data_IF_549972694662
#
_entry.id   IF_549972694662
#
_cell.length_a   1.000
_cell.length_b   1.000
_cell.length_c   1.000
_cell.angle_alpha   90.00
_cell.angle_beta   90.00
_cell.angle_gamma   90.00
#
_symmetry.space_group_name_H-M   'P 1'
#
loop_
_entity.id
_entity.type
_entity.pdbx_description
1 polymer ?
#
# COMPACT_ATOMS: atom_id res chain seq x y z
N UNK A 1 19.41 -9.00 -21.62
CA UNK A 1 18.18 -8.79 -21.54
C UNK A 1 17.64 -7.63 -21.19
N UNK A 2 16.70 -7.69 -21.62
CA UNK A 2 16.38 -5.89 -21.35
C UNK A 2 15.37 -5.94 -20.48
N UNK A 3 15.57 -4.88 -19.36
CA UNK A 3 14.81 -4.64 -17.80
C UNK A 3 13.51 -4.39 -18.16
N UNK A 4 12.93 -3.85 -19.51
CA UNK A 4 11.18 -3.94 -19.81
C UNK A 4 10.81 -5.00 -20.17
N UNK A 5 11.39 -5.89 -20.66
CA UNK A 5 10.90 -7.57 -20.85
C UNK A 5 10.81 -8.38 -19.74
N UNK A 6 11.72 -7.90 -19.00
CA UNK A 6 11.50 -8.81 -17.41
C UNK A 6 10.55 -8.39 -16.51
N UNK A 7 9.92 -7.20 -16.64
CA UNK A 7 9.13 -6.58 -15.91
C UNK A 7 7.98 -6.44 -16.27
N UNK A 8 7.58 -6.79 -17.45
CA UNK A 8 6.57 -7.28 -18.29
C UNK A 8 6.46 -8.42 -18.06
N UNK A 9 7.16 -9.29 -17.94
CA UNK A 9 7.36 -10.92 -17.20
C UNK A 9 6.66 -11.00 -16.35
N UNK A 10 7.22 -10.62 -15.32
CA UNK A 10 6.94 -10.13 -14.02
C UNK A 10 5.73 -9.61 -13.22
N UNK A 11 5.03 -9.14 -14.22
CA UNK A 11 3.76 -8.36 -14.53
C UNK A 11 2.60 -9.20 -14.74
N UNK A 12 3.17 -10.16 -15.64
CA UNK A 12 1.90 -11.18 -16.22
C UNK A 12 1.51 -12.08 -14.82
N UNK A 13 2.46 -12.50 -14.20
CA UNK A 13 1.50 -12.86 -13.09
C UNK A 13 0.43 -12.55 -11.95
N UNK A 14 0.74 -11.02 -11.97
CA UNK A 14 -0.39 -10.14 -10.89
C UNK A 14 -1.24 -10.00 -12.08
N UNK A 15 -2.35 -11.37 -12.06
CA UNK A 15 -3.75 -11.45 -12.76
C UNK A 15 -3.38 -10.66 -14.47
N UNK A 16 -2.62 -10.19 -14.88
CA UNK A 16 -2.63 -9.45 -16.05
C UNK A 16 -1.74 -10.17 -17.14
N UNK A 17 -1.75 -11.40 -16.68
CA UNK A 17 -1.10 -12.52 -17.97
C UNK A 17 -1.87 -12.57 -19.44
N UNK A 18 -3.20 -12.41 -19.35
CA UNK A 18 -4.69 -12.71 -20.34
C UNK A 18 -3.73 -11.45 -21.51
N UNK A 19 -3.70 -10.08 -20.96
CA UNK A 19 -3.49 -8.82 -21.51
C UNK A 19 -1.99 -9.36 -22.44
N UNK A 20 -1.44 -9.66 -22.00
CA UNK A 20 0.08 -10.18 -22.81
C UNK A 20 -0.28 -11.13 -23.51
N UNK A 21 -1.03 -11.86 -23.45
CA UNK A 21 -1.92 -13.07 -24.56
C UNK A 21 -1.98 -12.32 -25.91
N UNK A 22 -3.35 -11.14 -25.63
CA UNK A 22 -4.00 -10.61 -26.38
C UNK A 22 -2.89 -9.77 -27.22
N UNK A 23 -1.91 -8.96 -26.62
CA UNK A 23 -1.40 -8.21 -27.38
C UNK A 23 0.04 -8.70 -28.66
N UNK A 24 -0.26 -9.99 -28.86
CA UNK A 24 -0.06 -10.21 -30.08
C UNK A 24 0.62 -9.47 -30.99
N UNK A 25 -0.37 -8.77 -31.61
CA UNK A 25 0.41 -7.75 -32.68
C UNK A 25 1.20 -6.48 -32.55
N UNK A 26 1.88 -6.32 -31.21
CA UNK A 26 2.01 -5.48 -30.66
C UNK A 26 4.01 -5.92 -30.20
N UNK A 27 4.62 -5.08 -31.12
CA UNK A 27 6.53 -5.57 -30.95
C UNK A 27 6.99 -5.78 -29.40
N UNK A 28 6.45 -4.44 -28.52
CA UNK A 28 6.75 -4.89 -26.93
C UNK A 28 6.80 -5.71 -26.45
N UNK A 29 5.64 -6.48 -26.46
CA UNK A 29 4.60 -7.85 -25.95
C UNK A 29 5.16 -8.65 -26.59
N UNK A 30 5.65 -8.63 -27.86
CA UNK A 30 5.31 -10.07 -28.66
C UNK A 30 6.84 -10.59 -28.38
N UNK A 31 7.51 -10.74 -27.38
CA UNK A 31 8.82 -11.12 -27.13
C UNK A 31 8.75 -12.75 -26.55
N UNK A 32 9.56 -13.45 -26.68
CA UNK A 32 9.06 -14.90 -26.37
C UNK A 32 9.37 -15.60 -25.22
N UNK A 33 9.97 -14.42 -24.67
CA UNK A 33 9.81 -14.25 -22.82
C UNK A 33 8.81 -14.03 -22.06
N UNK A 34 8.25 -12.84 -22.34
CA UNK A 34 7.19 -12.51 -21.69
C UNK A 34 6.07 -13.46 -22.18
N UNK A 35 5.82 -13.70 -23.09
CA UNK A 35 5.14 -14.80 -23.88
C UNK A 35 4.79 -16.40 -22.81
N UNK A 36 6.23 -16.90 -22.63
CA UNK A 36 6.47 -18.03 -22.23
C UNK A 36 6.14 -17.50 -20.67
N UNK A 37 6.24 -16.56 -19.84
CA UNK A 37 6.10 -16.89 -18.49
C UNK A 37 4.17 -15.63 -18.62
N UNK A 38 3.35 -15.38 -19.70
CA UNK A 38 2.49 -15.30 -19.47
C UNK A 38 1.55 -16.42 -19.75
N UNK A 39 1.64 -17.64 -20.69
CA UNK A 39 1.33 -18.59 -20.70
C UNK A 39 1.33 -19.44 -19.55
N UNK A 40 2.42 -19.58 -18.52
CA UNK A 40 2.57 -19.90 -17.29
C UNK A 40 1.88 -19.59 -16.31
N UNK A 41 1.92 -17.58 -16.33
CA UNK A 41 0.43 -17.45 -15.18
C UNK A 41 -0.75 -17.78 -15.39
N UNK A 42 -0.91 -18.20 -16.83
CA UNK A 42 -2.17 -18.40 -17.40
C UNK A 42 -2.81 -19.89 -16.66
N UNK A 43 -1.60 -21.06 -17.07
CA UNK A 43 -1.74 -22.01 -16.60
C UNK A 43 -1.65 -22.13 -15.09
N UNK A 44 -1.03 -21.58 -13.81
CA UNK A 44 -1.02 -21.37 -12.63
C UNK A 44 -2.53 -21.12 -12.02
N UNK A 45 -2.66 -19.92 -12.72
CA UNK A 45 -4.28 -19.01 -12.38
C UNK A 45 -5.19 -20.34 -12.71
N UNK A 46 -5.64 -20.73 -13.88
CA UNK A 46 -6.60 -21.88 -13.91
C UNK A 46 -6.55 -22.77 -13.36
N UNK A 47 -5.41 -23.87 -13.29
CA UNK A 47 -5.09 -25.10 -12.44
C UNK A 47 -6.29 -24.54 -10.87
N UNK A 48 -5.05 -23.14 -10.55
CA UNK A 48 -5.66 -22.73 -9.05
C UNK A 48 -7.62 -22.63 -9.07
N UNK A 49 -7.86 -22.02 -10.13
CA UNK A 49 -9.00 -22.02 -10.61
C UNK A 49 -10.01 -23.33 -10.15
N UNK A 50 -9.70 -24.53 -11.10
CA UNK A 50 -10.00 -25.11 -10.99
C UNK A 50 -10.53 -26.19 -9.72
N UNK A 51 -8.94 -25.85 -8.75
CA UNK A 51 -8.70 -26.55 -7.64
C UNK A 51 -9.90 -25.64 -6.75
N UNK A 52 -9.66 -24.50 -6.52
CA UNK A 52 -11.06 -23.66 -6.00
C UNK A 52 -12.55 -23.97 -6.25
N UNK A 53 -12.33 -23.99 -7.45
CA UNK A 53 -13.95 -24.40 -7.70
C UNK A 53 -14.77 -25.90 -7.41
N UNK A 54 -13.35 -26.66 -7.48
CA UNK A 54 -13.36 -28.27 -7.08
C UNK A 54 -13.47 -28.56 -5.83
N UNK A 55 -12.65 -27.57 -4.83
CA UNK A 55 -12.88 -27.46 -3.51
C UNK A 55 -14.39 -27.08 -3.14
N UNK A 56 -14.69 -25.90 -3.59
CA UNK A 56 -15.30 -24.91 -2.32
C UNK A 56 -17.24 -25.58 -3.44
N UNK A 57 -17.22 -26.38 -4.27
CA UNK A 57 -18.66 -26.71 -4.94
C UNK A 57 -18.99 -28.15 -4.63
N UNK A 58 -17.75 -28.63 -4.62
CA UNK A 58 -17.93 -30.73 -4.64
C UNK A 58 -17.44 -30.77 -2.91
N UNK A 59 -16.24 -30.14 -2.06
CA UNK A 59 -15.91 -30.88 -1.14
C UNK A 59 -15.68 -30.00 -0.01
N UNK A 60 -16.48 -28.74 0.06
CA UNK A 60 -16.69 -27.58 1.19
C UNK A 60 -17.65 -28.39 2.51
N UNK A 61 -18.18 -28.90 1.81
CA UNK A 61 -19.54 -29.37 2.45
C UNK A 61 -19.42 -30.31 3.64
N UNK A 62 -18.19 -30.92 2.95
CA UNK A 62 -17.94 -32.38 4.24
C UNK A 62 -16.85 -32.07 5.05
N UNK A 63 -16.05 -31.05 4.51
CA UNK A 63 -15.13 -30.22 5.89
C UNK A 63 -15.60 -28.84 6.75
N UNK A 64 -16.99 -28.62 6.88
CA UNK A 64 -17.57 -27.71 7.36
C UNK A 64 -17.26 -28.65 9.18
N UNK A 65 -16.68 -29.06 9.48
CA UNK A 65 -16.69 -29.24 11.22
C UNK A 65 -15.47 -28.68 11.67
N UNK A 66 -16.03 -27.90 13.13
CA UNK A 66 -14.94 -26.91 13.57
C UNK A 66 -13.84 -28.02 14.37
N UNK A 67 -12.81 -27.17 14.43
CA UNK A 67 -11.84 -27.96 14.97
C UNK A 67 -11.45 -27.50 16.52
N UNK A 68 -12.10 -28.31 17.38
CA UNK A 68 -12.23 -27.67 18.95
C UNK A 68 -11.18 -26.92 19.21
N UNK A 69 -10.27 -27.12 19.74
CA UNK A 69 -9.18 -26.26 20.11
C UNK A 69 -9.25 -24.54 19.67
N UNK A 70 -9.24 -24.37 18.62
CA UNK A 70 -9.29 -23.41 17.62
C UNK A 70 -10.33 -22.99 17.34
N UNK A 71 -11.42 -23.54 17.04
CA UNK A 71 -12.58 -22.98 17.08
C UNK A 71 -12.56 -22.89 15.19
N UNK A 72 -11.47 -23.00 14.38
CA UNK A 72 -11.58 -22.48 12.78
C UNK A 72 -12.30 -24.06 12.21
N UNK A 73 -13.40 -23.81 11.09
CA UNK A 73 -13.76 -24.87 10.26
C UNK A 73 -12.17 -25.17 9.73
N UNK A 74 -12.14 -26.62 9.07
CA UNK A 74 -11.39 -27.47 8.48
C UNK A 74 -11.53 -26.70 6.86
N UNK A 75 -12.63 -26.31 6.93
CA UNK A 75 -12.99 -25.50 5.25
C UNK A 75 -11.91 -24.36 4.95
N UNK A 76 -12.39 -23.69 6.34
CA UNK A 76 -11.25 -22.67 6.12
C UNK A 76 -9.86 -22.76 5.99
N UNK A 77 -9.38 -23.67 6.90
CA UNK A 77 -8.21 -23.92 6.91
C UNK A 77 -7.24 -24.15 5.06
N UNK A 78 -8.30 -25.26 4.91
CA UNK A 78 -8.03 -25.83 3.30
C UNK A 78 -7.70 -24.94 2.41
N UNK A 79 -8.96 -24.03 2.49
CA UNK A 79 -9.49 -22.86 1.78
C UNK A 79 -8.00 -21.85 1.66
N UNK A 80 -7.60 -21.60 2.91
CA UNK A 80 -5.80 -20.82 3.58
C UNK A 80 -5.07 -21.18 3.00
N UNK A 81 -4.83 -22.64 3.15
CA UNK A 81 -3.83 -23.12 2.43
C UNK A 81 -3.69 -23.17 0.84
N UNK A 82 -4.81 -23.69 -0.02
CA UNK A 82 -5.15 -23.15 -1.36
C UNK A 82 -4.38 -21.61 -1.69
N UNK A 83 -4.86 -20.99 -1.02
CA UNK A 83 -4.45 -19.53 -1.50
C UNK A 83 -3.12 -19.72 -1.58
N UNK A 84 -2.41 -19.54 -0.14
CA UNK A 84 -1.62 -19.57 0.57
C UNK A 84 -0.05 -20.16 -0.71
N UNK A 85 -0.53 -21.70 -1.48
CA UNK A 85 0.20 -22.34 -2.31
C UNK A 85 0.46 -21.44 -3.41
N UNK A 86 -1.13 -21.39 -4.31
CA UNK A 86 -1.03 -20.11 -4.86
C UNK A 86 0.24 -19.32 -4.70
N UNK A 87 -0.07 -17.93 -3.72
CA UNK A 87 0.10 -17.25 -3.70
C UNK A 87 2.03 -17.10 -3.64
N UNK A 88 2.48 -18.39 -3.31
CA UNK A 88 3.87 -18.68 -3.08
C UNK A 88 4.51 -18.97 -4.57
N UNK A 89 3.46 -19.38 -5.22
CA UNK A 89 3.70 -20.26 -6.56
C UNK A 89 3.90 -19.18 -7.43
N UNK A 90 3.23 -18.20 -7.10
CA UNK A 90 2.87 -16.82 -7.93
C UNK A 90 4.33 -15.55 -7.82
N UNK A 91 4.62 -15.77 -6.68
CA UNK A 91 6.18 -15.03 -6.38
C UNK A 91 7.17 -15.55 -6.37
N UNK A 92 7.25 -17.38 -6.37
CA UNK A 92 8.53 -17.80 -6.99
C UNK A 92 8.40 -17.48 -8.68
N UNK A 93 7.54 -17.40 -9.13
CA UNK A 93 7.65 -17.49 -10.75
C UNK A 93 7.63 -15.83 -11.04
N UNK A 94 7.06 -14.43 -10.02
CA UNK A 94 7.70 -13.23 -10.15
C UNK A 94 9.02 -13.02 -10.32
N UNK A 95 9.72 -14.07 -9.32
CA UNK A 95 11.11 -13.84 -8.75
C UNK A 95 12.08 -14.21 -10.13
N UNK A 96 11.73 -15.57 -10.36
CA UNK A 96 12.12 -15.99 -11.80
C UNK A 96 12.14 -15.64 -12.73
N UNK A 97 11.19 -14.89 -13.20
CA UNK A 97 11.09 -13.77 -14.46
C UNK A 97 12.11 -12.56 -14.17
N UNK A 98 11.87 -12.27 -12.70
CA UNK A 98 12.86 -10.73 -12.51
C UNK A 98 14.35 -10.77 -12.82
N UNK A 99 14.61 -12.23 -12.05
CA UNK A 99 16.27 -12.52 -12.90
C UNK A 99 16.13 -12.99 -14.61
N UNK A 100 15.52 -13.11 -15.10
CA UNK A 100 15.44 -13.41 -16.43
C UNK A 100 15.46 -15.13 -17.01
N UNK A 101 15.46 -15.77 -15.82
CA UNK A 101 15.09 -17.35 -16.08
C UNK A 101 14.25 -18.03 -16.51
N UNK A 102 13.95 -18.54 -17.87
CA UNK A 102 12.46 -18.81 -18.44
C UNK A 102 11.99 -19.96 -17.70
N UNK A 103 10.71 -20.22 -17.80
CA UNK A 103 9.81 -21.43 -16.97
C UNK A 103 10.77 -22.76 -17.51
N UNK A 104 11.27 -23.27 -17.13
CA UNK A 104 11.74 -24.62 -17.01
C UNK A 104 10.70 -24.83 -15.83
N UNK A 105 10.48 -26.20 -16.63
CA UNK A 105 9.67 -27.61 -15.55
C UNK A 105 9.66 -27.25 -14.21
N UNK A 106 8.44 -27.30 -12.91
CA UNK A 106 8.60 -27.40 -12.00
C UNK A 106 9.69 -28.29 -11.00
N UNK A 107 10.47 -27.69 -10.77
CA UNK A 107 11.53 -28.28 -9.77
C UNK A 107 11.23 -26.90 -8.59
N UNK A 108 10.91 -27.98 -7.41
CA UNK A 108 10.59 -27.59 -6.11
C UNK A 108 12.27 -27.41 -5.73
N UNK A 109 12.85 -26.37 -6.17
CA UNK A 109 14.20 -26.23 -5.48
C UNK A 109 14.23 -25.28 -3.95
N UNK A 110 14.66 -26.27 -3.17
CA UNK A 110 14.62 -25.48 -1.67
C UNK A 110 15.33 -25.09 -0.77
N UNK A 111 16.09 -23.41 -1.84
CA UNK A 111 17.08 -22.78 -1.60
C UNK A 111 16.85 -21.40 -1.62
N UNK A 112 15.85 -21.30 -0.10
CA UNK A 112 15.38 -19.98 0.47
C UNK A 112 16.29 -20.36 1.89
N UNK A 113 17.46 -20.18 1.58
CA UNK A 113 18.61 -19.88 3.09
C UNK A 113 19.14 -18.32 2.32
N UNK A 114 18.36 -17.42 3.15
CA UNK A 114 18.32 -16.04 3.48
C UNK A 114 18.60 -16.05 5.07
N UNK A 115 20.17 -15.75 4.96
CA UNK A 115 20.66 -15.27 6.41
C UNK A 115 20.22 -14.29 7.52
N UNK A 116 19.62 -14.11 8.09
CA UNK A 116 19.14 -12.91 9.05
C UNK A 116 20.52 -12.13 9.40
N UNK A 117 20.24 -10.65 9.28
CA UNK A 117 21.14 -9.62 9.55
C UNK A 117 20.58 -9.41 11.81
N UNK A 118 21.63 -10.06 12.36
CA UNK A 118 21.77 -9.31 13.53
C UNK A 118 22.17 -8.14 13.81
N UNK A 119 21.27 -6.82 14.43
CA UNK A 119 21.80 -5.82 14.86
C UNK A 119 21.98 -6.00 16.32
N UNK A 120 23.31 -5.60 16.36
CA UNK A 120 23.71 -5.25 18.17
C UNK A 120 23.51 -4.17 18.73
N UNK A 121 22.80 -4.19 19.84
CA UNK A 121 21.73 -2.87 20.18
C UNK A 121 23.09 -2.76 21.67
N UNK A 122 24.32 -2.21 21.44
CA UNK A 122 24.64 -2.29 22.49
C UNK A 122 24.94 -0.66 23.07
N UNK A 123 24.13 -0.34 23.96
CA UNK A 123 24.59 1.41 24.53
C UNK A 123 23.27 1.65 24.41
N UNK A 124 22.02 0.85 23.97
CA UNK A 124 20.33 2.22 24.31
C UNK A 124 20.07 1.99 25.18
N UNK A 125 19.55 3.05 25.74
CA UNK A 125 18.81 3.41 27.03
C UNK A 125 17.37 2.46 27.27
N UNK A 126 16.58 2.24 28.31
CA UNK A 126 15.41 1.63 28.76
C UNK A 126 14.30 2.44 27.54
N UNK A 127 14.90 3.47 27.58
CA UNK A 127 13.55 4.44 27.11
C UNK A 127 13.85 4.32 25.32
N UNK A 128 15.09 3.93 24.66
CA UNK A 128 14.84 4.05 23.64
C UNK A 128 14.45 2.18 23.24
N UNK A 129 14.85 1.34 24.08
CA UNK A 129 14.16 -0.22 23.62
C UNK A 129 12.82 0.17 23.88
N UNK A 130 11.80 0.80 24.96
CA UNK A 130 10.83 0.75 24.71
C UNK A 130 10.20 1.35 23.48
N UNK A 131 11.07 2.76 22.66
CA UNK A 131 10.46 3.14 21.55
C UNK A 131 10.49 2.10 20.82
N UNK A 132 11.58 1.10 20.63
CA UNK A 132 11.72 -0.12 19.71
C UNK A 132 10.37 -1.02 19.96
N UNK A 133 10.17 -1.57 20.89
CA UNK A 133 9.23 -2.05 21.25
C UNK A 133 7.99 -1.69 20.79
N UNK A 134 7.73 -0.51 21.10
CA UNK A 134 6.49 0.51 21.00
C UNK A 134 5.73 0.48 19.12
N UNK A 135 6.97 0.44 18.36
CA UNK A 135 7.45 0.15 17.06
C UNK A 135 6.68 -1.47 16.15
N UNK A 136 6.79 -1.90 17.18
CA UNK A 136 6.18 -3.34 17.33
C UNK A 136 4.34 -3.20 17.19
N UNK A 137 3.98 -2.46 17.74
CA UNK A 137 2.01 -2.00 18.07
C UNK A 137 1.36 -1.87 17.33
N UNK A 138 0.55 -2.55 16.71
CA UNK A 138 -0.16 -1.80 15.74
C UNK A 138 -0.69 -0.22 15.55
N UNK A 139 -0.52 0.49 14.28
CA UNK A 139 -0.42 1.80 13.95
C UNK A 139 0.57 2.68 14.76
N UNK A 140 1.14 2.32 16.16
CA UNK A 140 2.15 3.15 16.55
C UNK A 140 3.47 3.02 15.97
N UNK A 141 3.49 1.87 14.87
CA UNK A 141 4.77 1.61 14.28
C UNK A 141 4.90 3.20 13.66
N UNK A 142 4.17 3.90 13.11
CA UNK A 142 3.65 5.17 12.10
C UNK A 142 4.11 6.08 12.95
N UNK A 143 3.87 6.11 14.00
CA UNK A 143 4.45 7.87 15.17
C UNK A 143 5.81 6.84 15.41
N UNK A 144 6.01 5.99 16.22
CA UNK A 144 7.45 5.86 16.02
C UNK A 144 9.01 5.72 15.23
N UNK A 145 8.22 5.17 13.78
CA UNK A 145 9.01 5.51 12.57
C UNK A 145 9.66 6.88 12.20
N UNK A 146 8.15 7.95 12.74
CA UNK A 146 8.75 9.44 12.30
C UNK A 146 8.85 10.11 13.38
N UNK A 147 8.82 10.05 14.85
CA UNK A 147 9.27 10.59 15.74
C UNK A 147 11.05 9.98 16.02
N UNK A 148 11.00 8.72 15.77
CA UNK A 148 12.38 8.34 16.10
C UNK A 148 12.98 7.41 14.72
N UNK A 149 13.06 8.31 13.54
CA UNK A 149 13.61 7.26 12.06
C UNK A 149 14.91 6.96 12.28
N UNK A 150 14.89 5.42 12.53
CA UNK A 150 16.36 4.86 12.01
C UNK A 150 16.25 3.85 11.18
N UNK A 151 17.53 2.69 11.43
CA UNK A 151 17.18 1.73 10.23
C UNK A 151 16.18 0.63 10.51
N UNK A 152 15.98 0.39 12.27
CA UNK A 152 15.22 -0.16 12.49
C UNK A 152 13.95 -0.14 12.61
N UNK A 153 13.81 0.94 13.18
CA UNK A 153 11.93 1.72 12.72
C UNK A 153 11.41 2.14 11.47
N UNK A 154 12.62 2.33 10.97
CA UNK A 154 11.86 2.27 9.46
C UNK A 154 11.84 0.63 8.59
N UNK A 155 12.24 0.07 8.74
CA UNK A 155 12.47 -0.99 8.33
C UNK A 155 11.52 -2.37 8.88
N UNK A 156 11.08 -2.27 9.96
CA UNK A 156 9.78 -2.32 10.65
C UNK A 156 8.57 -1.66 10.45
N UNK A 157 8.52 -0.45 10.08
CA UNK A 157 7.75 0.04 9.25
C UNK A 157 6.67 -0.56 7.63
N UNK A 158 7.94 -0.72 7.54
CA UNK A 158 7.57 -2.02 5.94
C UNK A 158 6.61 -3.11 6.14
N UNK A 159 6.95 -3.91 7.69
CA UNK A 159 5.93 -4.74 7.69
C UNK A 159 4.76 -4.97 8.47
N UNK A 160 4.52 -3.68 9.58
CA UNK A 160 3.84 -3.65 9.97
C UNK A 160 2.62 -2.70 9.83
N UNK A 161 2.56 -1.96 8.20
CA UNK A 161 1.51 -1.31 7.94
C UNK A 161 1.27 -2.92 7.49
N UNK A 162 1.59 -3.83 6.65
CA UNK A 162 0.63 -5.02 5.82
C UNK A 162 0.27 -5.67 7.10
N UNK A 163 0.43 -5.92 8.01
CA UNK A 163 -0.01 -6.44 9.23
C UNK A 163 -1.37 -5.91 9.88
N UNK A 164 -0.75 -4.63 10.08
CA UNK A 164 -1.87 -3.97 11.07
C UNK A 164 -3.44 -3.66 9.76
N UNK A 165 -2.81 -3.33 8.59
CA UNK A 165 -4.38 -3.48 7.54
C UNK A 165 -4.98 -4.69 7.57
N UNK A 166 -4.09 -6.01 7.30
CA UNK A 166 -4.62 -7.03 7.33
C UNK A 166 -6.00 -7.73 8.86
N UNK A 167 -5.47 -7.07 9.65
CA UNK A 167 -5.61 -7.48 11.11
C UNK A 167 -7.06 -6.42 11.48
N UNK A 168 -6.95 -4.92 10.75
CA UNK A 168 -8.27 -4.38 10.22
C UNK A 168 -9.29 -4.64 9.42
N UNK A 169 -8.94 -5.32 8.67
CA UNK A 169 -9.45 -5.83 7.81
C UNK A 169 -10.30 -6.70 8.09
N UNK A 170 -9.83 -8.17 8.51
CA UNK A 170 -9.78 -9.43 9.05
C UNK A 170 -10.85 -9.14 9.64
N UNK A 171 -10.75 -8.26 11.02
CA UNK A 171 -11.57 -7.75 11.81
C UNK A 171 -12.87 -7.54 11.28
N UNK A 172 -12.91 -6.35 10.26
CA UNK A 172 -14.08 -5.58 9.57
C UNK A 172 -15.01 -7.02 9.28
N UNK A 173 -13.90 -7.66 8.56
CA UNK A 173 -15.43 -8.73 7.91
C UNK A 173 -15.67 -10.07 8.43
N UNK A 174 -14.77 -10.30 9.85
CA UNK A 174 -15.06 -11.39 10.24
C UNK A 174 -15.24 -11.61 11.86
N UNK A 175 -15.15 -10.13 12.21
CA UNK A 175 -14.97 -9.81 13.79
C UNK A 175 -14.06 -11.26 14.59
N UNK A 176 -14.46 -11.13 16.05
CA UNK A 176 -13.61 -11.85 16.40
C UNK A 176 -13.47 -13.13 16.27
N UNK A 177 -13.41 -13.99 15.17
CA UNK A 177 -13.42 -15.10 14.76
C UNK A 177 -11.95 -16.23 14.95
N UNK A 178 -11.90 -17.07 15.35
CA UNK A 178 -10.87 -17.97 15.71
C UNK A 178 -9.36 -17.70 15.03
N UNK A 179 -9.91 -17.44 13.44
CA UNK A 179 -8.38 -17.06 12.51
C UNK A 179 -7.77 -15.62 13.52
N UNK A 180 -8.94 -14.87 13.35
CA UNK A 180 -8.19 -13.19 13.69
C UNK A 180 -7.83 -13.57 15.65
N UNK A 181 -8.36 -14.83 16.48
CA UNK A 181 -7.85 -14.81 17.91
C UNK A 181 -6.55 -15.79 17.49
N UNK A 182 -5.95 -16.50 16.51
CA UNK A 182 -4.57 -17.48 16.39
C UNK A 182 -3.76 -16.21 15.33
N UNK A 183 -3.97 -15.37 14.61
CA UNK A 183 -2.94 -14.13 14.24
C UNK A 183 -3.53 -13.02 15.05
N UNK A 184 -4.25 -12.78 16.16
CA UNK A 184 -3.97 -12.14 17.49
C UNK A 184 -2.50 -12.93 17.97
N UNK A 185 -2.48 -14.23 18.47
CA UNK A 185 -1.98 -14.77 19.28
C UNK A 185 -0.22 -15.06 18.27
N UNK A 186 -0.37 -15.34 17.44
CA UNK A 186 0.83 -15.39 16.57
C UNK A 186 1.28 -13.98 16.52
N UNK A 187 1.13 -12.92 16.72
CA UNK A 187 1.35 -11.96 16.17
C UNK A 187 1.69 -11.13 18.13
N UNK A 188 1.15 -11.97 19.27
CA UNK A 188 1.85 -11.29 20.76
C UNK A 188 2.63 -12.60 21.07
N UNK A 189 2.93 -13.78 20.03
CA UNK A 189 4.29 -14.82 20.13
C UNK A 189 5.63 -13.83 19.34
N UNK A 190 5.21 -13.27 18.80
CA UNK A 190 6.40 -12.34 17.75
C UNK A 190 6.52 -11.40 18.45
N UNK A 191 5.79 -10.21 19.04
CA UNK A 191 6.47 -9.52 20.07
C UNK A 191 7.00 -10.02 21.03
N UNK A 192 6.70 -10.99 22.17
CA UNK A 192 7.59 -11.73 23.33
C UNK A 192 8.91 -11.78 22.86
N UNK A 193 8.91 -12.65 21.41
CA UNK A 193 10.52 -13.21 20.69
C UNK A 193 11.12 -11.76 20.66
N UNK A 194 10.39 -10.83 20.20
CA UNK A 194 11.17 -9.65 19.64
C UNK A 194 11.58 -9.04 21.15
N UNK A 195 10.63 -8.45 22.50
CA UNK A 195 10.82 -8.16 23.49
C UNK A 195 12.06 -8.95 24.15
N UNK A 196 11.71 -10.30 24.64
CA UNK A 196 13.27 -11.37 25.36
C UNK A 196 14.78 -10.89 24.48
N UNK A 197 14.74 -10.65 23.13
CA UNK A 197 15.97 -10.51 22.33
C UNK A 197 16.37 -9.37 22.59
N UNK A 198 15.19 -8.31 22.81
CA UNK A 198 16.18 -6.93 22.72
C UNK A 198 16.27 -6.30 23.83
N UNK A 199 15.98 -7.28 25.75
CA UNK A 199 16.39 -6.85 26.68
C UNK A 199 16.97 -7.89 27.62
N UNK A 200 16.98 -9.15 26.82
CA UNK A 200 17.50 -10.53 27.60
C UNK A 200 19.08 -10.31 26.99
N UNK A 201 19.02 -10.37 25.11
CA UNK A 201 20.17 -10.23 24.16
C UNK A 201 20.57 -9.06 23.67
N UNK A 202 19.89 -8.27 23.96
CA UNK A 202 20.57 -6.71 23.25
C UNK A 202 21.00 -7.10 21.76
N UNK A 203 20.06 -7.83 21.30
CA UNK A 203 20.23 -8.26 19.62
C UNK A 203 18.45 -7.98 19.32
N UNK A 204 18.35 -6.98 18.17
CA UNK A 204 17.32 -7.65 17.17
C UNK A 204 17.94 -8.07 15.53
N UNK A 205 16.59 -8.88 15.53
CA UNK A 205 17.27 -9.89 14.15
C UNK A 205 15.82 -9.65 13.04
N UNK A 206 16.68 -9.00 11.78
CA UNK A 206 15.96 -8.92 11.04
C UNK A 206 16.15 -9.95 9.59
N UNK A 207 14.58 -10.34 9.09
CA UNK A 207 14.95 -10.99 7.87
C UNK A 207 15.43 -9.89 6.79
N UNK A 208 16.57 -10.31 5.76
CA UNK A 208 17.17 -9.40 5.03
C UNK A 208 16.12 -9.21 3.44
N UNK A 209 14.85 -10.17 3.86
CA UNK A 209 13.80 -9.98 2.82
C UNK A 209 13.22 -8.65 2.91
N UNK A 210 13.19 -7.92 4.43
CA UNK A 210 12.78 -6.76 5.10
C UNK A 210 13.01 -5.50 4.64
N UNK A 211 14.27 -5.27 4.04
CA UNK A 211 15.03 -4.32 3.41
C UNK A 211 14.85 -4.05 2.15
N UNK A 212 14.43 -4.64 1.20
CA UNK A 212 14.00 -4.73 -0.24
C UNK A 212 12.18 -4.61 -0.34
N UNK A 213 11.80 -4.32 0.86
CA UNK A 213 10.08 -4.34 1.21
C UNK A 213 9.91 -2.84 0.44
N UNK A 214 8.89 -2.78 -0.12
CA UNK A 214 8.62 -1.62 -0.18
C UNK A 214 7.61 -0.92 1.12
N UNK A 215 8.12 0.81 1.13
CA UNK A 215 7.21 1.40 2.57
C UNK A 215 5.76 1.74 1.91
N UNK A 216 4.63 1.99 2.57
CA UNK A 216 3.62 2.62 2.22
C UNK A 216 3.64 3.18 1.03
N UNK A 217 3.81 3.94 1.21
CA UNK A 217 3.97 5.59 0.13
C UNK A 217 5.14 4.70 -1.22
N UNK A 218 5.85 4.30 -1.26
CA UNK A 218 6.59 3.27 -2.35
C UNK A 218 4.91 2.57 -3.18
N UNK A 219 4.54 1.70 -2.08
CA UNK A 219 3.92 0.97 -1.93
C UNK A 219 2.35 1.57 -2.99
N UNK A 220 1.78 2.33 -2.21
CA UNK A 220 0.95 3.11 -2.90
C UNK A 220 1.11 3.66 -4.20
N UNK A 221 1.99 4.00 -4.48
CA UNK A 221 2.78 4.48 -5.83
C UNK A 221 2.90 3.29 -6.83
N UNK A 222 3.51 2.44 -6.70
CA UNK A 222 3.52 0.43 -7.35
C UNK A 222 2.34 0.60 -7.73
N UNK A 223 0.91 0.55 -6.41
CA UNK A 223 -0.25 0.40 -6.80
C UNK A 223 -1.01 1.27 -7.95
N UNK A 224 -0.92 2.73 -7.43
CA UNK A 224 -1.76 3.66 -8.76
C UNK A 224 -0.98 3.71 -9.59
N UNK A 225 0.24 2.99 -10.02
CA UNK A 225 1.01 2.85 -11.49
C UNK A 225 0.87 1.36 -12.42
N UNK A 226 0.49 0.55 -11.18
CA UNK A 226 -0.51 -0.40 -11.91
C UNK A 226 -1.42 -0.14 -12.43
N UNK A 227 -2.53 0.31 -12.00
CA UNK A 227 -3.89 1.01 -12.49
C UNK A 227 -3.36 1.78 -13.81
N UNK A 228 -2.61 2.82 -13.91
CA UNK A 228 -2.57 3.42 -14.58
C UNK A 228 -1.80 2.46 -15.75
N UNK A 229 -1.05 1.71 -15.76
CA UNK A 229 -0.23 0.54 -16.44
C UNK A 229 -1.74 -0.20 -17.21
N UNK A 230 -2.36 -0.80 -16.64
CA UNK A 230 -3.71 -1.40 -16.67
C UNK A 230 -4.34 -0.36 -17.97
N UNK A 231 -4.82 0.58 -17.83
CA UNK A 231 -5.37 1.38 -18.52
C UNK A 231 -5.11 1.86 -19.88
N UNK A 232 -3.49 2.07 -19.96
CA UNK A 232 -2.53 2.50 -21.05
C UNK A 232 -2.53 0.80 -21.59
N UNK A 233 -2.62 0.35 -21.01
CA UNK A 233 -2.39 -1.06 -21.44
C UNK A 233 -3.79 -1.72 -22.28
N UNK A 234 -4.88 -1.38 -22.35
CA UNK A 234 -6.49 -1.48 -22.66
C UNK A 234 -6.37 -0.55 -23.68
N UNK A 235 -5.94 0.78 -24.22
CA UNK A 235 -5.53 1.36 -24.90
C UNK A 235 -4.36 1.52 -26.12
N UNK A 236 -3.45 0.16 -25.41
CA UNK A 236 -2.56 -0.39 -26.86
C UNK A 236 -3.58 -1.44 -27.11
N UNK A 237 -4.09 -2.20 -26.77
CA UNK A 237 -4.80 -3.31 -27.31
C UNK A 237 -5.78 -2.94 -28.40
N UNK A 238 -6.19 -1.83 -28.28
CA UNK A 238 -7.01 -1.03 -29.30
C UNK A 238 -6.63 -0.04 -30.00
N UNK A 239 -4.92 0.01 -30.40
CA UNK A 239 -4.25 0.91 -30.80
C UNK A 239 -4.64 2.28 -30.92
N UNK A 240 -4.67 2.77 -29.47
CA UNK A 240 -4.29 4.38 -28.81
C UNK A 240 -3.13 4.64 -28.22
N UNK A 241 -2.17 3.53 -28.69
CA UNK A 241 -0.42 3.83 -28.22
C UNK A 241 0.21 2.63 -28.80
N UNK A 242 1.56 3.16 -28.91
CA UNK A 242 2.62 2.69 -29.49
C UNK A 242 3.41 1.58 -28.41
N UNK A 243 3.79 2.13 -27.19
CA UNK A 243 4.39 1.74 -26.31
C UNK A 243 3.87 2.45 -24.97
N UNK A 244 4.24 0.93 -23.95
CA UNK A 244 4.42 1.29 -22.82
C UNK A 244 5.17 0.79 -21.69
N UNK A 245 5.55 1.43 -20.81
CA UNK A 245 6.80 0.58 -19.36
C UNK A 245 6.40 1.13 -18.70
N UNK A 246 6.22 -0.25 -17.51
CA UNK A 246 5.75 0.61 -15.92
C UNK A 246 6.55 1.54 -15.11
N UNK A 247 7.96 1.20 -15.90
CA UNK A 247 8.89 1.65 -15.17
C UNK A 247 8.78 3.55 -15.28
N UNK A 248 8.36 3.81 -16.42
CA UNK A 248 7.91 5.27 -17.12
C UNK A 248 6.48 5.74 -16.70
N UNK A 249 5.89 4.87 -16.11
CA UNK A 249 4.62 5.45 -15.63
C UNK A 249 5.11 5.87 -14.45
N UNK A 250 5.78 4.90 -13.25
CA UNK A 250 6.06 4.82 -11.94
C UNK A 250 6.93 6.58 -11.74
N UNK A 251 7.99 6.55 -12.84
CA UNK A 251 8.87 7.57 -12.56
C UNK A 251 7.74 8.69 -13.06
N UNK A 252 7.32 9.02 -13.72
CA UNK A 252 6.50 10.10 -14.08
C UNK A 252 5.64 10.30 -13.21
N UNK A 253 4.46 9.47 -12.56
CA UNK A 253 3.59 9.90 -11.61
C UNK A 253 4.79 10.04 -10.26
N UNK A 254 5.96 10.07 -10.02
CA UNK A 254 6.67 10.09 -8.76
C UNK A 254 7.31 11.66 -9.24
N UNK A 255 7.51 11.95 -10.08
CA UNK A 255 8.07 13.58 -10.61
C UNK A 255 6.71 14.30 -10.15
N UNK A 256 5.84 14.12 -11.23
CA UNK A 256 4.27 14.49 -11.41
C UNK A 256 4.24 15.08 -9.54
N UNK A 257 4.31 13.73 -8.38
CA UNK A 257 4.05 14.06 -7.23
C UNK A 257 4.71 15.25 -6.55
N UNK A 258 6.11 14.89 -7.21
CA UNK A 258 7.25 15.85 -6.47
C UNK A 258 7.42 17.45 -6.85
N UNK A 259 6.65 17.04 -8.13
CA UNK A 259 6.53 18.98 -8.77
C UNK A 259 5.10 19.45 -7.90
N UNK A 260 4.09 18.73 -7.66
CA UNK A 260 2.98 19.42 -7.34
C UNK A 260 3.02 19.59 -5.36
N UNK A 261 3.63 18.82 -5.06
CA UNK A 261 4.48 19.40 -3.45
C UNK A 261 5.23 20.65 -3.46
N UNK A 262 5.92 20.85 -4.57
CA UNK A 262 6.94 22.04 -4.62
C UNK A 262 6.18 23.22 -4.83
N UNK A 263 4.90 22.97 -5.53
CA UNK A 263 3.87 23.95 -5.88
C UNK A 263 3.18 23.99 -4.87
N UNK A 264 2.55 23.32 -4.06
CA UNK A 264 2.27 23.35 -2.83
C UNK A 264 3.14 24.53 -1.37
N UNK A 265 4.14 23.84 -1.53
CA UNK A 265 5.13 24.51 -0.49
C UNK A 265 5.42 26.11 -0.97
N UNK A 266 5.77 26.54 -2.07
CA UNK A 266 5.68 27.47 -2.67
C UNK A 266 4.40 28.66 -2.86
N UNK A 267 3.73 28.15 -2.87
CA UNK A 267 2.45 29.05 -2.92
C UNK A 267 1.50 29.33 -1.48
N UNK A 268 1.58 27.99 -0.87
CA UNK A 268 1.13 27.83 0.77
C UNK A 268 1.88 28.18 1.82
N UNK A 269 1.82 28.97 2.34
CA UNK A 269 3.15 29.37 3.25
C UNK A 269 2.68 29.81 4.57
N UNK A 270 1.46 30.51 4.40
CA UNK A 270 0.63 30.89 5.71
C UNK A 270 0.40 29.94 6.88
N UNK A 271 0.97 30.33 7.65
CA UNK A 271 0.92 29.12 9.45
C UNK A 271 -0.35 29.43 10.28
N UNK A 272 -1.01 30.33 9.63
CA UNK A 272 -2.48 31.07 10.83
C UNK A 272 -3.76 30.27 10.28
N UNK A 273 -3.79 29.61 11.69
CA UNK A 273 -5.13 28.70 11.70
C UNK A 273 -6.26 29.61 12.90
N UNK A 274 -6.80 29.06 12.77
CA UNK A 274 -8.06 30.10 14.18
C UNK A 274 -8.08 29.31 15.24
N UNK A 275 -7.50 28.13 15.12
CA UNK A 275 -7.79 27.28 16.09
C UNK A 275 -6.65 26.00 16.23
N UNK A 276 -6.01 25.21 17.58
CA UNK A 276 -4.81 24.37 17.36
C UNK A 276 -4.87 23.25 15.84
N UNK A 277 -3.77 23.29 15.26
CA UNK A 277 -3.78 22.33 14.06
C UNK A 277 -4.19 21.25 14.49
N UNK A 278 -3.49 20.57 15.85
CA UNK A 278 -4.10 18.86 16.31
C UNK A 278 -5.27 18.63 16.28
N UNK A 279 -6.52 20.08 15.91
CA UNK A 279 -8.25 19.53 15.99
C UNK A 279 -8.54 19.14 14.54
N UNK A 280 -7.81 19.27 13.28
CA UNK A 280 -8.02 19.04 12.02
C UNK A 280 -7.89 17.50 12.06
N UNK A 281 -7.41 16.69 12.94
CA UNK A 281 -7.42 15.33 12.38
C UNK A 281 -8.72 14.62 13.22
N UNK A 282 -9.43 15.07 14.11
CA UNK A 282 -10.78 14.85 14.96
C UNK A 282 -11.57 14.79 13.56
N UNK A 283 -12.50 13.89 13.17
CA UNK A 283 -13.49 13.59 12.32
C UNK A 283 -14.61 14.85 12.64
N UNK A 284 -15.43 15.22 12.21
CA UNK A 284 -16.74 16.25 12.50
C UNK A 284 -16.08 17.69 13.53
N UNK A 285 -15.33 17.34 14.05
CA UNK A 285 -14.44 18.95 14.76
C UNK A 285 -13.58 19.87 13.91
N UNK A 286 -13.03 19.12 12.60
CA UNK A 286 -12.45 19.35 11.73
C UNK A 286 -13.17 20.52 10.80
N UNK A 287 -14.77 20.76 10.82
CA UNK A 287 -15.70 21.37 10.46
C UNK A 287 -15.34 22.60 11.10
N UNK A 288 -14.98 22.89 12.10
CA UNK A 288 -14.45 24.52 12.39
C UNK A 288 -13.63 25.20 11.54
N UNK A 289 -12.58 24.27 11.01
CA UNK A 289 -11.83 24.78 9.92
C UNK A 289 -12.48 25.53 8.63
N UNK A 290 -13.62 25.14 7.93
CA UNK A 290 -14.70 25.48 7.09
C UNK A 290 -14.62 27.01 6.97
N UNK A 291 -14.70 27.59 8.26
CA UNK A 291 -14.42 29.37 7.86
C UNK A 291 -13.11 29.42 7.19
N UNK A 292 -12.38 29.12 7.66
CA UNK A 292 -10.98 29.30 7.58
C UNK A 292 -10.26 29.48 6.02
N UNK A 293 -10.57 28.37 5.38
CA UNK A 293 -10.71 28.06 3.92
C UNK A 293 -11.10 29.29 3.02
N UNK A 294 -12.32 30.10 3.40
CA UNK A 294 -12.98 31.29 2.91
C UNK A 294 -11.75 33.15 3.30
N UNK A 295 -11.08 32.61 4.56
CA UNK A 295 -10.45 33.64 5.06
C UNK A 295 -9.07 33.15 4.63
N UNK A 296 -8.44 32.46 5.00
CA UNK A 296 -6.67 32.18 4.24
C UNK A 296 -6.58 31.08 3.23
N UNK A 297 -6.85 31.57 1.87
CA UNK A 297 -6.80 30.96 0.93
C UNK A 297 -5.16 30.56 0.58
N UNK A 298 -4.23 30.96 1.42
CA UNK A 298 -2.63 30.67 1.72
C UNK A 298 -2.65 29.85 2.69
N UNK A 299 -3.17 28.88 3.75
CA UNK A 299 -2.40 28.15 4.69
C UNK A 299 -2.49 27.08 4.65
N UNK A 300 -0.61 26.57 4.94
CA UNK A 300 -0.13 25.44 4.81
C UNK A 300 -0.57 24.18 4.98
N UNK A 301 -1.71 24.42 5.95
CA UNK A 301 -2.64 23.46 6.38
C UNK A 301 -4.13 22.92 5.38
N UNK A 302 -4.15 23.91 4.52
CA UNK A 302 -5.25 23.19 3.58
C UNK A 302 -5.16 21.83 2.53
N UNK A 303 -4.56 21.39 2.07
CA UNK A 303 -4.47 19.84 1.81
C UNK A 303 -4.62 19.11 3.17
N UNK A 304 -4.48 19.46 4.11
CA UNK A 304 -5.12 18.88 5.61
C UNK A 304 -6.64 18.93 5.88
N UNK A 305 -6.95 20.21 5.88
CA UNK A 305 -8.17 20.43 6.06
C UNK A 305 -9.11 19.86 4.88
N UNK A 306 -8.81 19.65 4.13
CA UNK A 306 -9.75 19.05 3.08
C UNK A 306 -9.86 17.44 3.51
N UNK A 307 -8.42 16.80 3.38
CA UNK A 307 -8.46 15.72 3.25
C UNK A 307 -9.04 15.55 4.72
N UNK A 308 -9.37 15.79 5.61
CA UNK A 308 -9.93 15.51 6.79
C UNK A 308 -11.51 15.64 7.05
N UNK A 309 -11.68 16.88 6.21
CA UNK A 309 -13.49 16.92 5.66
C UNK A 309 -14.07 15.89 5.01
N UNK A 310 -12.96 14.88 4.33
CA UNK A 310 -13.54 13.42 3.28
C UNK A 310 -13.07 12.79 4.24
N UNK A 311 -12.40 12.49 5.45
CA UNK A 311 -12.68 11.48 6.51
C UNK A 311 -13.93 11.69 7.25
N UNK A 312 -14.41 12.69 7.19
CA UNK A 312 -15.69 13.16 8.46
C UNK A 312 -17.00 12.99 7.34
N UNK A 313 -16.86 12.79 6.18
CA UNK A 313 -17.98 12.59 5.62
C UNK A 313 -18.14 10.97 5.21
N UNK A 314 -16.84 10.36 5.03
CA UNK A 314 -16.26 8.75 4.96
C UNK A 314 -17.46 8.13 6.29
N UNK A 315 -16.99 9.04 7.30
CA UNK A 315 -17.38 8.46 8.45
C UNK A 315 -18.96 8.56 9.03
N UNK A 316 -19.62 9.73 8.16
CA UNK A 316 -20.85 10.31 8.62
C UNK A 316 -21.86 9.40 7.43
N UNK A 317 -21.20 9.60 6.33
CA UNK A 317 -22.03 7.91 5.54
C UNK A 317 -21.48 6.58 6.27
N UNK A 318 -20.41 5.90 6.83
CA UNK A 318 -20.17 4.67 7.24
C UNK A 318 -21.91 4.50 8.55
N UNK A 319 -22.49 5.88 9.02
CA UNK A 319 -23.00 6.06 10.22
C UNK A 319 -24.58 5.72 9.47
N UNK A 320 -24.63 6.59 8.59
CA UNK A 320 -25.61 6.93 7.40
C UNK A 320 -26.17 4.69 7.33
N UNK A 321 -25.16 4.42 6.18
CA UNK A 321 -25.80 3.06 6.22
C UNK A 321 -25.58 1.55 7.16
N UNK A 322 -24.26 1.61 7.88
CA UNK A 322 -23.69 0.61 8.64
C UNK A 322 -24.03 1.07 10.34
N UNK A 323 -24.56 1.78 10.75
CA UNK A 323 -25.04 2.24 12.10
C UNK A 323 -23.40 3.25 13.06
N UNK A 324 -23.46 3.73 13.81
CA UNK A 324 -22.66 4.62 14.24
C UNK A 324 -21.82 3.81 15.31
N UNK A 325 -22.25 2.27 15.67
CA UNK A 325 -20.87 1.03 16.32
C UNK A 325 -20.62 0.10 15.19
N UNK A 326 -20.76 0.34 14.30
CA UNK A 326 -20.38 0.05 13.05
C UNK A 326 -18.74 -0.52 12.60
N UNK A 327 -18.35 -1.52 12.90
CA UNK A 327 -16.68 -2.22 12.89
C UNK A 327 -16.05 -1.16 11.56
N UNK A 328 -16.64 -0.87 10.64
CA UNK A 328 -16.11 -0.18 9.28
C UNK A 328 -15.39 0.65 9.50
N UNK A 329 -16.21 1.82 10.86
CA UNK A 329 -15.19 3.33 11.32
C UNK A 329 -14.16 2.95 11.41
N UNK A 330 -13.07 1.23 11.92
CA UNK A 330 -11.81 1.10 12.11
C UNK A 330 -11.02 1.51 11.02
N UNK A 331 -11.51 1.42 9.45
CA UNK A 331 -10.75 1.80 8.28
C UNK A 331 -10.11 3.03 8.30
N UNK A 332 -10.83 4.02 9.14
CA UNK A 332 -10.54 5.53 9.54
C UNK A 332 -9.09 5.11 10.44
N UNK A 333 -8.96 4.45 10.90
CA UNK A 333 -7.36 4.64 11.90
C UNK A 333 -6.09 5.12 11.11
N UNK A 334 -6.31 3.82 10.09
CA UNK A 334 -5.37 4.00 9.13
C UNK A 334 -4.72 5.38 8.85
N UNK A 335 -5.56 6.22 8.01
CA UNK A 335 -5.37 7.54 8.01
C UNK A 335 -5.10 8.39 9.00
N UNK A 336 -5.96 8.20 10.14
CA UNK A 336 -5.99 9.69 11.47
C UNK A 336 -4.45 9.25 11.60
N UNK A 337 -3.78 7.77 12.00
CA UNK A 337 -2.42 7.77 12.91
C UNK A 337 -1.53 8.31 11.63
N UNK A 338 -0.99 8.05 9.95
CA UNK A 338 -0.63 8.18 8.85
C UNK A 338 -0.81 10.27 9.20
N UNK A 339 -2.03 10.68 9.42
CA UNK A 339 -1.72 12.28 9.47
C UNK A 339 -0.46 12.72 10.76
N UNK A 340 -1.52 11.95 11.82
CA UNK A 340 -0.53 11.97 13.10
C UNK A 340 1.10 12.30 13.48
N UNK A 341 1.45 11.54 12.28
CA UNK A 341 3.18 11.05 12.39
C UNK A 341 3.55 11.91 11.54
N UNK A 342 2.85 12.91 10.50
CA UNK A 342 3.61 13.41 9.40
C UNK A 342 2.87 14.85 9.42
N UNK A 343 1.77 15.12 10.29
CA UNK A 343 1.55 16.80 10.34
C UNK A 343 2.44 17.81 10.55
N UNK A 344 3.44 17.29 11.62
CA UNK A 344 4.25 18.83 12.36
C UNK A 344 5.31 18.64 11.01
N UNK A 345 6.11 18.00 10.46
CA UNK A 345 7.19 17.23 9.44
C UNK A 345 6.81 18.12 8.03
N UNK A 346 5.63 17.81 7.58
CA UNK A 346 4.95 17.54 6.31
C UNK A 346 3.33 18.16 6.20
N UNK A 347 3.32 19.27 6.57
CA UNK A 347 1.43 19.82 6.38
C UNK A 347 1.09 19.00 5.12
N UNK A 348 1.85 18.97 4.30
CA UNK A 348 1.43 18.42 2.37
C UNK A 348 1.27 16.99 2.19
N UNK A 349 1.36 15.84 3.50
CA UNK A 349 1.33 14.71 3.00
C UNK A 349 0.40 14.46 2.67
N UNK A 350 0.26 13.33 1.86
CA UNK A 350 -0.59 12.69 0.69
C UNK A 350 -1.18 11.51 1.45
N UNK A 351 -2.48 11.48 1.83
CA UNK A 351 -2.73 10.38 3.30
C UNK A 351 -2.91 9.21 1.59
N UNK A 352 -2.84 8.25 1.86
CA UNK A 352 -3.02 7.14 0.56
C UNK A 352 -4.67 7.11 0.59
N UNK A 353 -5.22 6.75 -0.82
CA UNK A 353 -6.96 6.35 -0.87
C UNK A 353 -7.47 7.86 -0.85
N UNK A 354 -7.29 8.65 0.53
CA UNK A 354 -7.96 9.68 0.84
C UNK A 354 -7.95 11.49 -0.15
N UNK A 355 -6.64 11.20 -0.61
CA UNK A 355 -5.98 11.81 -1.35
C UNK A 355 -7.04 12.02 -2.62
N UNK A 356 -7.09 10.37 -3.49
CA UNK A 356 -7.43 10.51 -4.52
C UNK A 356 -8.80 10.67 -4.56
N UNK A 357 -9.75 10.24 -3.51
CA UNK A 357 -10.98 10.73 -3.25
C UNK A 357 -11.28 11.75 -3.26
N UNK A 358 -10.42 13.05 -2.65
CA UNK A 358 -10.06 14.60 -2.69
C UNK A 358 -10.03 15.13 -4.21
N UNK A 359 -9.15 14.47 -4.69
CA UNK A 359 -9.02 14.28 -6.05
C UNK A 359 -10.34 14.72 -7.07
N UNK A 360 -11.28 13.80 -7.11
CA UNK A 360 -12.22 13.16 -7.65
C UNK A 360 -13.55 13.84 -7.59
N UNK A 361 -13.32 14.44 -6.06
CA UNK A 361 -14.45 15.54 -5.27
C UNK A 361 -14.09 16.63 -5.71
N UNK A 362 -12.75 17.41 -5.66
CA UNK A 362 -12.01 18.40 -6.26
C UNK A 362 -12.60 18.51 -7.65
N UNK A 363 -12.42 17.17 -8.39
CA UNK A 363 -12.85 18.34 -9.70
C UNK A 363 -14.30 17.68 -9.98
N UNK A 364 -15.05 17.86 -8.95
CA UNK A 364 -16.76 17.87 -9.23
C UNK A 364 -17.39 19.08 -8.03
N UNK A 365 -16.58 19.46 -7.50
CA UNK A 365 -17.08 20.22 -6.48
C UNK A 365 -16.52 21.62 -6.00
N UNK A 366 -14.83 21.84 -5.97
CA UNK A 366 -14.23 22.90 -5.08
C UNK A 366 -13.10 22.65 -6.40
N UNK A 367 -12.91 24.33 -6.65
CA UNK A 367 -12.30 25.25 -7.38
C UNK A 367 -10.68 25.08 -6.99
N UNK A 368 -10.06 24.04 -5.89
CA UNK A 368 -8.89 24.34 -4.97
C UNK A 368 -7.55 23.61 -5.75
N UNK A 369 -8.31 22.84 -6.66
CA UNK A 369 -6.56 22.08 -7.91
C UNK A 369 -7.26 22.80 -9.21
N UNK A 370 -8.09 23.38 -9.41
CA UNK A 370 -8.54 24.61 -10.93
C UNK A 370 -7.15 25.32 -10.67
N UNK A 371 -7.14 26.27 -9.51
CA UNK A 371 -6.68 27.30 -8.97
C UNK A 371 -5.51 27.10 -9.20
N UNK A 372 -4.50 25.99 -8.77
CA UNK A 372 -3.33 25.39 -8.70
C UNK A 372 -2.64 24.63 -10.01
N UNK A 373 -4.19 24.17 -11.05
CA UNK A 373 -3.79 23.83 -12.40
C UNK A 373 -3.72 24.97 -12.85
N UNK A 374 -4.22 26.21 -12.69
CA UNK A 374 -4.36 27.38 -13.22
C UNK A 374 -3.24 27.78 -13.30
N UNK A 375 -2.38 28.11 -11.81
CA UNK A 375 -1.14 28.32 -11.82
C UNK A 375 -0.13 26.97 -12.68
N UNK A 376 -0.13 26.35 -12.66
CA UNK A 376 0.39 25.13 -13.95
C UNK A 376 0.44 25.80 -14.63
N UNK A 377 -0.13 26.34 -15.44
CA UNK A 377 -0.51 26.65 -16.81
C UNK A 377 0.20 28.39 -16.85
N UNK A 378 0.22 29.31 -16.23
CA UNK A 378 1.10 30.59 -16.32
C UNK A 378 1.99 30.14 -15.86
N UNK A 379 2.74 29.33 -14.77
CA UNK A 379 4.22 29.48 -14.36
C UNK A 379 4.75 28.26 -16.39
N UNK A 380 4.32 28.19 -16.88
CA UNK A 380 4.53 27.20 -17.63
C UNK A 380 4.66 28.15 -18.96
N UNK A 381 3.60 28.75 -18.93
CA UNK A 381 3.72 30.26 -20.16
C UNK A 381 4.64 31.14 -19.91
N UNK A 382 5.43 31.62 -18.86
CA UNK A 382 6.61 32.50 -18.32
C UNK A 382 7.78 31.84 -18.35
N UNK A 383 7.80 30.11 -18.01
CA UNK A 383 8.96 30.02 -19.15
C UNK A 383 9.07 29.60 -20.45
N UNK A 384 8.26 29.17 -21.50
CA UNK A 384 8.04 29.16 -22.60
C UNK A 384 8.20 30.92 -22.90
N UNK A 385 8.01 31.85 -22.56
CA UNK A 385 8.14 33.49 -22.69
C UNK A 385 9.74 33.85 -23.01
N UNK A 386 10.47 33.19 -21.21
CA UNK A 386 11.57 33.55 -21.49
C UNK A 386 12.72 32.81 -22.06
N UNK A 387 12.26 31.60 -22.95
CA UNK A 387 13.36 31.22 -23.99
C UNK A 387 13.00 31.42 -25.10
N UNK A 388 12.45 32.51 -25.64
CA UNK A 388 11.70 33.32 -26.88
C UNK A 388 12.41 34.41 -26.64
N UNK A 389 13.25 34.96 -25.80
CA UNK A 389 13.53 36.49 -25.82
C UNK A 389 15.41 36.04 -26.02
#
# INVERSE_FOLDING_TARGET
>A
MDNRIKTNATISYMFLWWLFLLAKWNPNFNDDFTKKHSKNATKIHFIFLIIFICYNYFFSKYFYFEVPFILISLNKIINISIFSTLTLFILKWCYKASKGEDPKNISLDRTFKEKSSAFEINNLDESEKMIYLSSFLPLFWIISSKIHENKITSNWSKIWWILTFLMIIFYIFSGFNSIFVLLMFFYILVIVYYWVNIFINDIILFPKIIENAPNLQTAYLIFKSWIFYLFDFIKLIFWKQEKINFKDIFTRLNKKDQNYNDLLINNFNEEKLPIAKKIIFIPLLNLLFLPSLFVSKKSKYILAIFQWLIISFILVFIWIIYWFNSTIQLILLLPIFLWVANIDSNPFYRIPVIYEIYKIFDLLSFWVLFKVGSLMQEHKDIKEVKLKI
#
